data_IF_658644698157
#
_entry.id   IF_658644698157
#
_cell.length_a   1.000
_cell.length_b   1.000
_cell.length_c   1.000
_cell.angle_alpha   90.00
_cell.angle_beta   90.00
_cell.angle_gamma   90.00
#
_symmetry.space_group_name_H-M   'P 1'
#
loop_
_entity.id
_entity.type
_entity.pdbx_description
1 polymer ?
#
# COMPACT_ATOMS: atom_id res chain seq x y z
N UNK A 1 0.85 10.74 -44.35
CA UNK A 1 1.43 11.91 -44.48
C UNK A 1 0.60 13.31 -44.07
N UNK A 2 1.04 13.46 -42.92
CA UNK A 2 0.19 14.81 -42.12
C UNK A 2 1.27 15.44 -41.43
N UNK A 3 1.56 16.51 -41.53
CA UNK A 3 2.19 18.01 -41.42
C UNK A 3 2.34 18.35 -39.78
N UNK A 4 3.92 18.38 -39.56
CA UNK A 4 3.97 19.60 -38.71
C UNK A 4 3.17 21.04 -38.63
N UNK A 5 2.61 21.72 -37.42
CA UNK A 5 3.10 22.87 -37.04
C UNK A 5 3.06 23.55 -35.57
N UNK A 6 3.81 24.46 -35.65
CA UNK A 6 4.71 24.72 -34.47
C UNK A 6 3.47 25.77 -33.34
N UNK A 7 3.69 25.96 -32.26
CA UNK A 7 3.34 27.49 -31.65
C UNK A 7 2.91 26.86 -30.31
N UNK A 8 3.49 27.83 -29.00
CA UNK A 8 4.50 28.68 -29.23
C UNK A 8 4.62 28.81 -27.34
N UNK A 9 5.64 29.65 -27.32
CA UNK A 9 6.65 29.91 -26.25
C UNK A 9 6.03 30.50 -24.89
N UNK A 10 5.88 30.44 -23.82
CA UNK A 10 5.89 31.63 -22.69
C UNK A 10 7.00 31.59 -21.85
N UNK A 11 7.22 32.97 -21.04
CA UNK A 11 8.26 33.16 -20.24
C UNK A 11 8.69 32.69 -19.15
N UNK A 12 10.17 32.24 -18.86
CA UNK A 12 10.74 32.12 -17.72
C UNK A 12 10.74 33.31 -16.64
N UNK A 13 10.03 33.33 -15.54
CA UNK A 13 10.20 34.61 -14.40
C UNK A 13 11.07 33.63 -13.34
N UNK A 14 12.30 34.29 -13.17
CA UNK A 14 13.27 34.25 -11.89
C UNK A 14 12.61 34.35 -10.73
N UNK A 15 13.14 33.63 -9.43
CA UNK A 15 13.65 35.00 -8.61
C UNK A 15 15.03 34.25 -7.51
N UNK A 16 16.39 35.33 -7.78
CA UNK A 16 17.11 35.46 -6.99
C UNK A 16 16.42 35.66 -5.79
N UNK A 17 16.88 36.27 -4.19
CA UNK A 17 18.28 35.48 -3.59
C UNK A 17 18.16 36.09 -2.16
N UNK A 18 18.32 35.17 -1.40
CA UNK A 18 19.44 35.75 0.20
C UNK A 18 18.23 36.03 1.29
N UNK A 19 18.19 35.90 2.44
CA UNK A 19 19.32 36.15 3.33
C UNK A 19 18.34 35.21 4.71
N UNK A 20 19.21 34.74 5.59
CA UNK A 20 20.02 34.45 6.99
C UNK A 20 19.35 35.37 7.91
N UNK A 21 20.00 34.90 9.45
CA UNK A 21 19.84 35.26 10.52
C UNK A 21 18.53 35.10 11.05
N UNK A 22 17.98 34.77 12.53
CA UNK A 22 19.02 34.62 13.67
C UNK A 22 18.55 33.74 14.95
N UNK A 23 19.21 33.04 15.74
CA UNK A 23 18.58 32.55 16.73
C UNK A 23 19.14 33.68 17.89
N UNK A 24 18.77 33.49 19.34
CA UNK A 24 19.21 33.24 19.97
C UNK A 24 18.05 32.68 21.52
N UNK A 25 18.10 31.77 22.15
CA UNK A 25 18.59 30.87 23.12
C UNK A 25 17.41 31.39 24.14
N UNK A 26 17.55 30.25 24.85
CA UNK A 26 17.17 30.22 26.41
C UNK A 26 17.49 30.90 27.70
N UNK A 27 17.00 30.30 28.47
CA UNK A 27 17.87 30.63 30.06
C UNK A 27 17.27 29.19 30.66
N UNK A 28 18.43 28.55 30.81
CA UNK A 28 18.41 27.39 32.20
C UNK A 28 17.90 28.68 33.66
N UNK A 29 17.47 27.49 34.56
CA UNK A 29 17.47 27.97 36.00
C UNK A 29 17.11 26.51 36.63
N UNK A 30 17.81 25.57 37.04
CA UNK A 30 18.28 25.46 38.56
C UNK A 30 17.63 24.53 39.72
N UNK A 31 18.69 23.67 39.78
CA UNK A 31 18.14 22.47 40.66
C UNK A 31 17.63 22.92 42.42
N UNK A 32 16.92 22.47 42.82
CA UNK A 32 17.25 21.52 44.41
C UNK A 32 16.79 20.60 45.22
N UNK A 33 17.26 19.47 44.73
CA UNK A 33 17.43 19.29 46.17
C UNK A 33 16.61 18.61 47.02
N UNK A 34 16.64 17.10 47.49
CA UNK A 34 17.27 16.41 48.69
C UNK A 34 16.35 14.98 48.91
N UNK A 35 16.77 14.27 49.64
CA UNK A 35 17.32 12.84 49.66
C UNK A 35 16.21 12.53 51.28
N UNK A 36 15.45 11.15 51.48
CA UNK A 36 15.68 10.23 52.53
C UNK A 36 14.83 9.10 52.81
N UNK A 37 15.30 8.18 52.72
CA UNK A 37 14.90 7.11 53.87
C UNK A 37 12.90 7.10 53.99
N UNK A 38 12.79 5.84 53.83
CA UNK A 38 12.40 4.23 54.74
C UNK A 38 12.05 3.38 54.18
N UNK A 39 13.20 2.49 55.11
CA UNK A 39 12.60 0.66 54.46
C UNK A 39 11.94 -0.25 55.67
N UNK A 40 10.69 -0.54 54.77
CA UNK A 40 10.04 -1.43 56.32
C UNK A 40 9.32 -2.30 55.16
N UNK A 41 10.05 -3.32 55.85
CA UNK A 41 9.87 -5.14 55.34
C UNK A 41 8.35 -5.62 56.00
N UNK A 42 7.53 -6.24 55.42
CA UNK A 42 6.66 -7.14 56.08
C UNK A 42 5.66 -8.01 54.65
N UNK A 43 5.27 -9.13 55.43
CA UNK A 43 5.03 -10.30 54.35
C UNK A 43 3.41 -9.96 53.84
N UNK A 44 2.69 -10.49 53.28
CA UNK A 44 2.05 -10.91 52.48
C UNK A 44 1.07 -12.03 53.37
N UNK A 45 -0.52 -12.35 53.30
CA UNK A 45 -1.76 -12.45 51.77
C UNK A 45 -2.56 -11.59 52.45
N UNK A 46 -3.75 -11.19 51.19
CA UNK A 46 -4.64 -11.77 50.87
C UNK A 46 -4.66 -11.60 49.58
N UNK A 47 -5.10 -12.41 48.99
CA UNK A 47 -5.77 -12.25 47.12
C UNK A 47 -6.93 -11.73 47.87
N UNK A 48 -7.28 -11.25 46.55
CA UNK A 48 -8.71 -10.92 46.30
C UNK A 48 -9.27 -9.78 45.36
N UNK A 49 -9.30 -10.16 44.03
CA UNK A 49 -10.02 -9.55 43.30
C UNK A 49 -9.68 -8.51 42.90
N UNK A 50 -8.86 -8.15 41.54
CA UNK A 50 -8.72 -7.22 40.66
C UNK A 50 -8.34 -8.44 39.38
N UNK A 51 -9.26 -8.73 38.76
CA UNK A 51 -9.08 -9.31 37.71
C UNK A 51 -9.20 -8.02 36.40
N UNK A 52 -7.82 -7.79 36.13
CA UNK A 52 -7.35 -7.14 34.68
C UNK A 52 -8.11 -7.97 34.17
N UNK A 53 -9.18 -7.38 33.29
CA UNK A 53 -10.09 -8.17 32.40
C UNK A 53 -9.05 -8.20 31.02
N UNK A 54 -7.77 -8.83 30.67
CA UNK A 54 -7.33 -8.83 29.59
C UNK A 54 -7.88 -9.05 29.08
N UNK A 55 -9.02 -7.96 28.27
CA UNK A 55 -9.72 -8.25 27.14
C UNK A 55 -8.84 -8.73 25.97
N UNK A 56 -8.94 -10.17 25.84
CA UNK A 56 -8.24 -10.69 25.16
C UNK A 56 -8.63 -10.19 23.19
N UNK A 57 -8.71 -9.07 23.04
CA UNK A 57 -8.60 -8.63 21.67
C UNK A 57 -7.65 -9.91 21.31
N UNK A 58 -8.24 -10.80 20.82
CA UNK A 58 -7.58 -12.00 19.73
C UNK A 58 -7.28 -10.98 18.40
N UNK A 59 -5.98 -10.52 18.55
CA UNK A 59 -5.15 -9.41 17.20
C UNK A 59 -5.42 -11.00 16.14
N UNK A 60 -6.40 -10.22 15.44
CA UNK A 60 -6.21 -11.24 14.21
C UNK A 60 -4.94 -10.75 13.86
N UNK A 61 -3.80 -11.91 13.60
CA UNK A 61 -2.58 -11.70 12.82
C UNK A 61 -2.56 -11.22 11.46
N UNK A 62 -2.28 -10.48 10.93
CA UNK A 62 -2.17 -9.65 9.50
C UNK A 62 -1.41 -10.60 8.52
N UNK A 63 -2.48 -10.99 7.40
CA UNK A 63 -2.04 -12.07 6.35
C UNK A 63 -1.42 -11.58 5.47
N UNK A 64 0.21 -12.33 5.55
CA UNK A 64 1.17 -11.76 4.50
C UNK A 64 1.77 -12.97 3.60
N UNK A 65 1.67 -12.89 2.56
CA UNK A 65 2.69 -14.23 1.63
C UNK A 65 3.50 -12.92 1.15
N UNK A 66 4.70 -13.91 1.62
CA UNK A 66 6.17 -13.21 0.93
C UNK A 66 6.20 -13.58 -0.48
N UNK A 67 6.96 -13.22 -1.26
CA UNK A 67 7.17 -13.44 -2.73
C UNK A 67 8.29 -14.49 -2.72
N UNK A 68 7.34 -15.34 -3.82
CA UNK A 68 8.20 -16.97 -4.36
C UNK A 68 8.15 -16.06 -5.97
N UNK A 69 9.32 -16.31 -6.47
CA UNK A 69 9.62 -16.41 -8.02
C UNK A 69 9.36 -15.09 -8.22
N UNK A 70 8.62 -14.78 -9.59
CA UNK A 70 7.59 -13.52 -9.72
C UNK A 70 6.46 -13.48 -10.16
N UNK A 71 6.01 -14.41 -8.76
CA UNK A 71 4.86 -14.47 -8.80
C UNK A 71 3.78 -13.27 -7.78
N UNK A 72 4.81 -11.85 -7.66
CA UNK A 72 4.21 -11.37 -6.63
C UNK A 72 2.77 -10.83 -7.35
N UNK A 73 2.02 -10.46 -8.56
CA UNK A 73 0.70 -10.35 -8.62
C UNK A 73 -0.26 -11.02 -7.67
N UNK A 74 -0.24 -12.45 -7.94
CA UNK A 74 -0.91 -13.56 -6.76
C UNK A 74 0.08 -13.26 -5.13
N UNK A 75 0.40 -12.75 -5.08
CA UNK A 75 0.72 -12.40 -3.62
C UNK A 75 0.24 -10.89 -3.37
N UNK A 76 0.06 -10.02 -4.12
CA UNK A 76 0.15 -8.60 -3.70
C UNK A 76 -2.10 -9.30 -3.95
N UNK A 77 -2.73 -10.08 -4.47
CA UNK A 77 -4.40 -10.41 -4.56
C UNK A 77 -4.36 -11.36 -3.36
N UNK A 78 -3.36 -12.10 -3.03
CA UNK A 78 -3.97 -13.10 -1.55
C UNK A 78 -3.48 -11.64 -0.06
N UNK A 79 -2.61 -10.98 -0.25
CA UNK A 79 -2.42 -9.52 0.73
C UNK A 79 -3.37 -8.97 1.00
N UNK A 80 -3.94 -8.53 -0.35
CA UNK A 80 -5.10 -7.53 -0.02
C UNK A 80 -6.41 -8.24 0.21
N UNK A 81 -6.24 -9.38 -0.29
CA UNK A 81 -7.52 -9.78 0.27
C UNK A 81 -7.60 -10.40 2.14
N UNK A 82 -6.15 -10.53 2.46
CA UNK A 82 -5.77 -11.01 3.76
C UNK A 82 -6.17 -13.11 3.46
N UNK A 83 -6.23 -13.64 2.67
CA UNK A 83 -6.48 -14.85 2.46
C UNK A 83 -5.30 -15.47 0.96
N UNK A 84 -5.20 -16.55 1.31
CA UNK A 84 -4.45 -17.14 0.85
C UNK A 84 -5.59 -17.88 -0.27
N UNK A 85 -6.19 -17.20 -1.25
CA UNK A 85 -6.75 -17.80 -2.16
C UNK A 85 -6.18 -18.05 -4.14
N UNK A 86 -5.62 -17.20 -4.01
CA UNK A 86 -5.11 -17.68 -5.43
C UNK A 86 -3.40 -18.58 -5.21
N UNK A 87 -3.83 -19.43 -6.23
CA UNK A 87 -2.69 -20.12 -5.83
C UNK A 87 -1.27 -19.73 -7.85
N UNK A 88 -0.74 -20.15 -7.85
CA UNK A 88 0.20 -20.56 -9.45
C UNK A 88 -0.95 -21.39 -10.57
N UNK A 89 -1.58 -22.17 -10.49
CA UNK A 89 -2.53 -23.04 -10.84
C UNK A 89 -3.67 -22.24 -11.25
N UNK A 90 -4.46 -21.58 -10.19
CA UNK A 90 -5.57 -20.51 -10.30
C UNK A 90 -5.17 -19.67 -11.41
N UNK A 91 -4.36 -18.95 -11.30
CA UNK A 91 -4.02 -17.74 -11.87
C UNK A 91 -3.24 -18.64 -13.92
N UNK A 92 -2.95 -19.46 -13.66
CA UNK A 92 -2.34 -20.19 -14.88
C UNK A 92 -3.94 -20.55 -15.77
N UNK A 93 -5.01 -21.04 -14.74
CA UNK A 93 -6.33 -20.84 -15.56
C UNK A 93 -7.04 -19.98 -16.08
N UNK A 94 -7.00 -18.77 -14.95
CA UNK A 94 -7.91 -17.43 -15.11
C UNK A 94 -6.92 -17.16 -16.77
N UNK A 95 -5.19 -17.28 -17.02
CA UNK A 95 -4.61 -16.89 -18.24
C UNK A 95 -5.60 -17.85 -19.11
N UNK A 96 -5.07 -19.27 -19.11
CA UNK A 96 -5.92 -20.25 -20.19
C UNK A 96 -7.36 -19.55 -20.17
N UNK A 97 -8.20 -19.16 -19.41
CA UNK A 97 -9.67 -18.74 -19.99
C UNK A 97 -9.65 -17.64 -20.54
N UNK A 98 -8.78 -16.66 -20.24
CA UNK A 98 -8.69 -15.22 -20.78
C UNK A 98 -8.02 -15.64 -22.24
N UNK A 99 -7.63 -16.07 -22.94
CA UNK A 99 -6.74 -16.36 -23.92
C UNK A 99 -7.06 -18.15 -24.56
N UNK A 100 -7.90 -18.96 -24.64
CA UNK A 100 -8.31 -19.83 -24.96
C UNK A 100 -7.29 -20.63 -26.26
N UNK A 101 -7.48 -19.64 -27.51
CA UNK A 101 -6.67 -20.26 -28.57
C UNK A 101 -5.38 -19.74 -28.62
N UNK A 102 -4.12 -19.39 -27.48
CA UNK A 102 -2.99 -19.11 -28.15
C UNK A 102 -2.31 -20.27 -27.25
N UNK A 103 -1.01 -20.90 -27.59
CA UNK A 103 -0.42 -21.51 -27.66
C UNK A 103 1.22 -21.16 -26.47
N UNK A 104 1.53 -19.70 -26.88
CA UNK A 104 1.74 -18.59 -25.92
C UNK A 104 1.10 -17.87 -25.23
N UNK A 105 0.65 -17.95 -23.94
CA UNK A 105 -0.15 -17.00 -23.28
C UNK A 105 0.63 -15.35 -23.17
N UNK A 106 -0.31 -14.51 -23.62
CA UNK A 106 0.46 -13.22 -23.53
C UNK A 106 0.27 -12.89 -22.18
N UNK A 107 -0.46 -13.15 -21.27
CA UNK A 107 -0.49 -12.68 -19.77
C UNK A 107 0.20 -13.26 -18.81
N UNK A 108 1.20 -14.33 -18.90
CA UNK A 108 2.20 -14.50 -18.36
C UNK A 108 3.51 -14.54 -19.28
N UNK A 109 4.55 -14.81 -18.20
CA UNK A 109 6.10 -15.10 -18.80
C UNK A 109 6.07 -16.34 -19.75
N UNK A 110 6.69 -16.48 -20.83
CA UNK A 110 6.90 -17.65 -21.75
C UNK A 110 7.37 -19.04 -20.98
N UNK A 111 8.15 -18.77 -19.78
CA UNK A 111 8.87 -19.90 -19.25
C UNK A 111 8.03 -20.42 -17.88
N UNK A 112 6.99 -19.79 -18.00
CA UNK A 112 5.65 -20.18 -16.93
C UNK A 112 6.63 -19.80 -15.45
N UNK A 113 7.38 -18.87 -15.26
CA UNK A 113 7.78 -18.52 -13.91
C UNK A 113 7.02 -17.56 -13.08
N UNK A 114 5.99 -17.22 -13.74
CA UNK A 114 5.29 -15.78 -13.00
C UNK A 114 5.01 -14.89 -14.08
N UNK A 115 5.05 -13.47 -13.44
CA UNK A 115 4.72 -12.20 -13.77
C UNK A 115 3.53 -12.23 -14.43
N UNK A 116 2.49 -12.29 -13.87
CA UNK A 116 1.06 -12.05 -14.49
C UNK A 116 0.64 -10.69 -14.66
N UNK A 117 0.01 -10.29 -15.89
CA UNK A 117 -0.16 -9.07 -15.93
C UNK A 117 -1.43 -8.43 -15.16
N UNK A 118 -1.93 -7.02 -15.53
CA UNK A 118 -3.20 -6.41 -15.02
C UNK A 118 -4.83 -7.29 -15.08
N UNK A 119 -4.48 -7.92 -16.06
CA UNK A 119 -6.03 -8.66 -16.93
C UNK A 119 -5.99 -10.09 -15.96
N UNK A 120 -4.89 -10.57 -15.16
CA UNK A 120 -4.84 -11.57 -14.33
C UNK A 120 -5.57 -10.92 -13.17
N UNK A 121 -5.13 -9.93 -12.34
CA UNK A 121 -5.56 -9.23 -11.78
C UNK A 121 -7.24 -8.79 -11.53
N UNK A 122 -7.25 -8.26 -12.35
CA UNK A 122 -8.97 -8.02 -12.37
C UNK A 122 -9.55 -8.97 -12.76
N UNK A 123 -9.29 -10.00 -13.31
CA UNK A 123 -10.35 -11.34 -13.51
C UNK A 123 -10.12 -12.24 -12.52
N UNK A 124 -9.45 -12.26 -11.54
CA UNK A 124 -8.98 -12.91 -10.48
C UNK A 124 -10.30 -12.13 -9.09
N UNK A 125 -10.35 -10.82 -9.79
CA UNK A 125 -11.23 -10.09 -8.22
C UNK A 125 -12.72 -10.33 -8.48
N UNK A 126 -12.67 -10.21 -10.17
CA UNK A 126 -14.27 -9.89 -10.65
C UNK A 126 -14.85 -11.97 -9.94
N UNK A 127 -13.86 -12.91 -10.26
CA UNK A 127 -14.12 -14.33 -9.56
C UNK A 127 -14.91 -14.37 -8.50
N UNK A 128 -14.61 -12.81 -7.43
CA UNK A 128 -14.89 -13.21 -5.85
C UNK A 128 -15.98 -12.07 -6.01
N UNK A 129 -16.43 -11.73 -6.60
CA UNK A 129 -17.36 -10.79 -6.66
C UNK A 129 -16.87 -9.09 -6.60
N UNK A 130 -15.66 -9.07 -6.62
CA UNK A 130 -14.81 -7.27 -7.09
C UNK A 130 -14.61 -6.91 -7.89
N UNK A 131 -14.27 -5.82 -7.78
CA UNK A 131 -13.18 -4.70 -9.10
C UNK A 131 -11.87 -4.38 -8.47
N UNK A 132 -11.97 -3.98 -9.69
CA UNK A 132 -10.26 -3.19 -9.86
C UNK A 132 -10.70 -1.63 -10.86
N UNK A 133 -10.90 -0.71 -9.88
CA UNK A 133 -10.80 0.88 -10.17
C UNK A 133 -9.53 1.21 -10.54
N UNK A 134 -9.25 1.43 -11.76
CA UNK A 134 -7.70 2.33 -12.06
C UNK A 134 -8.02 3.56 -11.48
N UNK A 135 -6.80 4.07 -10.34
CA UNK A 135 -7.09 5.53 -10.13
C UNK A 135 -6.10 6.22 -11.02
N UNK A 136 -7.08 7.09 -11.64
CA UNK A 136 -6.51 8.76 -12.50
C UNK A 136 -5.57 9.12 -11.66
N UNK A 137 -4.19 9.15 -11.41
CA UNK A 137 -2.99 9.85 -11.08
C UNK A 137 -3.06 11.52 -10.84
N UNK A 138 -4.05 12.15 -12.03
CA UNK A 138 -4.47 13.25 -12.03
C UNK A 138 -5.04 13.80 -11.07
N UNK A 139 -5.63 13.34 -10.18
CA UNK A 139 -6.90 13.53 -9.14
C UNK A 139 -5.49 13.59 -7.78
N UNK A 140 -6.50 14.10 -6.69
CA UNK A 140 -5.59 14.48 -5.59
C UNK A 140 -6.36 12.59 -4.95
N UNK A 141 -5.16 11.80 -4.52
CA UNK A 141 -5.81 10.76 -3.54
C UNK A 141 -6.42 11.23 -2.00
N UNK A 142 -6.89 12.58 -1.76
CA UNK A 142 -7.36 13.04 -1.03
C UNK A 142 -9.14 13.07 -1.75
N UNK A 143 -9.09 13.13 -2.86
CA UNK A 143 -10.66 12.51 -3.23
C UNK A 143 -10.58 11.28 -3.42
N UNK A 144 -9.93 10.16 -2.42
CA UNK A 144 -10.25 8.42 -2.26
C UNK A 144 -11.47 8.38 -1.16
N UNK A 145 -12.83 7.98 -1.50
CA UNK A 145 -13.41 7.69 -0.54
C UNK A 145 -13.20 6.37 0.10
N UNK A 146 -12.18 6.05 1.38
CA UNK A 146 -11.40 5.13 1.93
C UNK A 146 -12.04 3.72 2.65
N UNK A 147 -13.35 4.57 3.07
CA UNK A 147 -14.52 3.31 3.50
C UNK A 147 -14.99 2.49 2.58
N UNK A 148 -15.39 2.87 1.15
CA UNK A 148 -15.21 1.96 -0.11
C UNK A 148 -14.66 1.32 -0.76
N UNK A 149 -13.50 1.69 -0.14
CA UNK A 149 -12.23 0.47 -0.62
C UNK A 149 -11.53 -0.34 -0.04
N UNK A 150 -11.58 -1.37 -0.28
CA UNK A 150 -11.27 -2.70 0.23
C UNK A 150 -9.93 -2.32 0.32
N UNK A 151 -9.12 -2.03 -0.60
CA UNK A 151 -7.55 -2.01 -0.65
C UNK A 151 -7.21 -1.53 -1.84
N UNK A 152 -5.64 -2.01 -1.96
CA UNK A 152 -4.93 -0.97 -2.86
C UNK A 152 -3.53 -2.22 -3.70
N UNK A 153 -3.68 -2.63 -4.96
CA UNK A 153 -2.72 -3.21 -5.48
C UNK A 153 -2.16 -1.77 -6.46
N UNK A 154 -0.50 -1.89 -5.94
CA UNK A 154 0.26 -0.87 -7.11
C UNK A 154 1.22 -1.61 -7.66
N UNK A 155 1.18 -1.05 -8.99
CA UNK A 155 1.92 -1.08 -9.90
C UNK A 155 3.24 -0.07 -9.59
N UNK A 156 4.55 -0.69 -8.93
CA UNK A 156 5.90 -0.23 -8.71
C UNK A 156 7.46 -0.23 -9.75
N UNK A 157 8.02 0.49 -9.66
CA UNK A 157 9.36 0.07 -10.54
C UNK A 157 9.78 -0.04 -9.25
N UNK A 158 10.65 -1.46 -9.55
CA UNK A 158 11.18 -1.93 -8.69
C UNK A 158 12.44 -2.67 -8.43
N UNK A 159 13.56 -2.45 -7.99
CA UNK A 159 14.63 -2.90 -8.25
C UNK A 159 14.91 -4.59 -8.16
N UNK A 160 15.45 -4.88 -9.15
CA UNK A 160 16.16 -6.57 -9.39
C UNK A 160 17.15 -6.85 -8.24
N UNK A 161 16.98 -7.81 -7.34
CA UNK A 161 18.01 -8.06 -6.64
C UNK A 161 18.73 -9.51 -7.23
N UNK A 162 19.77 -9.54 -7.49
CA UNK A 162 20.41 -10.58 -7.41
C UNK A 162 21.46 -11.41 -6.71
N UNK A 163 20.91 -12.12 -5.59
CA UNK A 163 21.72 -12.45 -4.14
C UNK A 163 21.85 -10.60 -4.03
N UNK A 164 23.62 -10.11 -3.08
CA UNK A 164 23.67 -9.00 -2.36
C UNK A 164 23.68 -7.94 -3.53
N UNK A 165 23.93 -8.12 -4.79
CA UNK A 165 23.72 -7.05 -5.79
C UNK A 165 22.89 -6.77 -6.15
N UNK A 166 22.20 -5.71 -6.23
CA UNK A 166 20.91 -4.44 -6.90
C UNK A 166 21.24 -4.14 -8.28
N UNK A 167 20.96 -5.19 -8.98
CA UNK A 167 20.45 -5.00 -11.02
C UNK A 167 20.28 -3.55 -11.11
N UNK A 168 20.89 -2.67 -11.88
CA UNK A 168 20.28 -1.45 -12.15
C UNK A 168 19.14 -1.43 -13.05
N UNK A 169 18.63 -2.74 -13.27
CA UNK A 169 17.17 -2.76 -13.79
C UNK A 169 16.55 -2.66 -13.00
N UNK A 170 15.34 -1.97 -13.36
CA UNK A 170 13.94 -1.79 -12.43
C UNK A 170 12.62 -2.64 -13.55
N UNK A 171 12.42 -3.43 -12.38
CA UNK A 171 11.32 -4.16 -13.32
C UNK A 171 9.87 -3.80 -12.58
N UNK A 172 8.48 -3.83 -13.18
CA UNK A 172 7.03 -3.42 -12.63
C UNK A 172 6.89 -4.43 -11.26
N UNK A 173 6.45 -4.19 -10.40
CA UNK A 173 6.08 -4.81 -8.94
C UNK A 173 4.46 -4.73 -9.22
N UNK A 174 4.27 -5.57 -8.67
CA UNK A 174 2.89 -5.16 -7.91
C UNK A 174 2.93 -5.90 -6.16
N UNK A 175 2.56 -4.75 -5.47
CA UNK A 175 2.03 -4.65 -4.55
C UNK A 175 1.10 -4.72 -3.83
N UNK A 176 0.44 -4.75 -2.58
CA UNK A 176 -0.54 -4.52 -1.65
C UNK A 176 -0.62 -3.78 -0.39
N UNK A 177 -1.50 -3.15 -0.76
CA UNK A 177 -1.78 -2.43 0.75
C UNK A 177 -3.34 -2.21 1.19
N UNK A 178 -3.45 -3.14 2.42
CA UNK A 178 -4.46 -2.90 2.99
C UNK A 178 -4.85 -2.45 4.47
N UNK A 179 -6.38 -2.21 4.70
CA UNK A 179 -6.41 -1.92 5.38
C UNK A 179 -6.72 -3.07 7.12
N UNK A 180 -6.28 -3.51 8.12
CA UNK A 180 -6.47 -4.61 8.84
C UNK A 180 -6.84 -3.83 10.44
N UNK A 181 -8.12 -4.59 11.13
CA UNK A 181 -8.24 -3.74 12.19
C UNK A 181 -8.01 -1.98 12.04
N UNK A 182 -8.25 -1.54 11.18
CA UNK A 182 -8.67 0.21 11.48
C UNK A 182 -6.70 0.56 10.73
N UNK A 183 -6.02 0.02 10.28
CA UNK A 183 -4.45 0.48 10.53
C UNK A 183 -4.59 -0.50 9.12
N UNK A 184 -3.57 0.80 8.18
CA UNK A 184 -3.20 0.15 6.82
C UNK A 184 -1.65 -0.05 6.98
N UNK A 185 -1.26 -1.24 6.77
CA UNK A 185 -0.62 -2.11 6.47
C UNK A 185 0.45 -1.26 4.75
N UNK A 186 1.70 -1.90 4.41
CA UNK A 186 2.04 -2.11 3.40
C UNK A 186 2.47 -3.89 3.30
N UNK A 187 1.65 -4.33 2.52
CA UNK A 187 2.04 -5.80 2.42
C UNK A 187 2.82 -6.33 0.83
N UNK A 188 3.62 -5.43 1.23
CA UNK A 188 4.54 -5.94 -0.42
C UNK A 188 5.33 -7.28 -0.02
N UNK A 189 5.20 -7.95 -1.04
CA UNK A 189 5.37 -9.57 -0.81
C UNK A 189 7.33 -9.59 -0.72
N UNK A 190 7.71 -8.94 -1.57
CA UNK A 190 9.36 -8.59 -0.57
C UNK A 190 9.92 -8.40 0.57
N UNK A 191 8.68 -8.14 1.56
CA UNK A 191 9.14 -7.54 2.89
C UNK A 191 9.24 -8.69 3.42
N UNK A 192 10.04 -8.63 4.21
CA UNK A 192 9.61 -9.68 5.41
C UNK A 192 8.81 -9.95 6.48
N UNK A 193 7.88 -8.99 6.40
CA UNK A 193 6.39 -8.95 7.28
C UNK A 193 5.55 -7.52 6.78
N UNK A 194 4.48 -7.93 7.14
CA UNK A 194 3.46 -6.42 7.07
C UNK A 194 4.31 -4.90 7.87
N UNK A 195 4.16 -4.13 7.30
CA UNK A 195 4.88 -2.77 7.68
C UNK A 195 4.10 -1.99 7.67
N UNK A 196 3.84 -1.96 8.99
CA UNK A 196 2.12 -0.89 9.48
C UNK A 196 2.63 0.82 8.94
N UNK A 197 1.73 1.57 8.25
CA UNK A 197 1.43 2.85 7.54
C UNK A 197 1.07 3.59 8.69
N UNK A 198 0.21 3.34 8.97
CA UNK A 198 -0.76 3.82 9.72
C UNK A 198 -1.98 3.96 9.80
N UNK A 199 -3.34 5.13 10.26
CA UNK A 199 -4.45 5.73 9.68
C UNK A 199 -4.74 6.00 8.27
N UNK A 200 -5.92 7.03 8.56
CA UNK A 200 -6.05 7.47 6.63
C UNK A 200 -5.27 8.50 6.56
N UNK A 201 -4.45 9.48 7.62
CA UNK A 201 -3.86 10.45 7.54
C UNK A 201 -2.14 10.18 7.29
N UNK A 202 -2.04 9.01 7.60
CA UNK A 202 -0.51 8.37 7.49
C UNK A 202 -0.68 7.59 5.19
N UNK A 203 -2.11 7.14 5.42
CA UNK A 203 -1.70 6.27 4.15
C UNK A 203 -2.27 6.87 2.79
N UNK A 204 -2.48 8.90 3.27
CA UNK A 204 -2.65 9.35 1.74
C UNK A 204 -1.59 9.68 1.42
N UNK A 205 -0.51 10.43 2.35
CA UNK A 205 0.95 10.83 2.08
C UNK A 205 1.65 9.30 1.32
N UNK A 206 1.64 8.64 2.37
CA UNK A 206 1.97 7.21 1.48
C UNK A 206 1.59 6.44 -0.21
N UNK A 207 0.49 6.72 -0.52
CA UNK A 207 -0.29 6.76 -1.40
C UNK A 207 0.43 7.88 -2.87
N UNK A 208 0.09 8.95 -2.03
CA UNK A 208 0.65 10.10 -2.61
C UNK A 208 2.51 9.73 -3.17
N UNK A 209 3.27 9.40 -2.47
CA UNK A 209 4.68 9.27 -2.73
C UNK A 209 4.89 7.68 -3.60
N UNK A 210 4.12 6.93 -3.62
CA UNK A 210 4.29 5.84 -4.33
C UNK A 210 3.89 5.90 -5.78
N UNK A 211 2.91 6.76 -5.80
CA UNK A 211 2.21 7.13 -7.56
C UNK A 211 3.28 8.37 -7.83
N UNK A 212 4.24 9.24 -7.10
CA UNK A 212 4.93 10.36 -7.70
C UNK A 212 5.75 9.77 -8.80
N UNK A 213 5.80 8.39 -8.35
CA UNK A 213 6.91 7.75 -9.66
C UNK A 213 6.30 7.82 -10.88
N UNK A 214 6.76 8.07 -12.10
CA UNK A 214 6.31 8.42 -13.75
C UNK A 214 5.45 7.16 -13.84
N UNK A 215 5.97 5.82 -14.07
CA UNK A 215 5.55 5.33 -14.24
C UNK A 215 4.81 3.66 -13.14
N UNK A 216 4.49 4.53 -11.83
CA UNK A 216 3.68 4.32 -10.96
C UNK A 216 1.86 3.60 -11.31
N UNK A 217 1.37 2.82 -11.35
CA UNK A 217 0.10 2.61 -11.36
C UNK A 217 -0.55 2.05 -9.97
N UNK A 218 -2.09 2.44 -9.40
CA UNK A 218 -3.11 1.61 -8.52
C UNK A 218 -4.05 1.54 -8.88
N UNK A 219 -4.59 0.30 -8.75
CA UNK A 219 -6.28 0.30 -8.63
C UNK A 219 -6.53 -0.07 -7.56
N UNK A 220 -7.55 0.55 -7.23
CA UNK A 220 -8.19 0.39 -6.06
C UNK A 220 -9.10 -0.99 -6.35
N UNK A 221 -9.51 -1.87 -5.00
CA UNK A 221 -9.89 -2.71 -4.98
C UNK A 221 -11.12 -2.48 -4.30
N UNK A 222 -12.50 -3.00 -5.19
CA UNK A 222 -14.00 -2.29 -4.37
C UNK A 222 -14.47 -3.79 -4.56
N UNK A 223 -16.00 -3.13 -4.24
CA UNK A 223 -17.03 -4.17 -3.87
C UNK A 223 -17.81 -3.55 -5.36
N UNK A 224 -18.25 -4.79 -6.24
CA UNK A 224 -18.91 -4.52 -7.59
C UNK A 224 -19.92 -3.12 -7.90
N UNK A 225 -21.28 -2.87 -7.24
CA UNK A 225 -21.61 -1.79 -6.65
C UNK A 225 -21.26 -0.55 -6.53
N UNK A 226 -19.78 -0.51 -5.96
CA UNK A 226 -19.22 0.72 -5.68
C UNK A 226 -18.10 1.02 -7.15
N UNK A 227 -18.07 0.18 -7.76
CA UNK A 227 -17.23 0.39 -9.30
C UNK A 227 -18.43 1.00 -10.22
N UNK A 228 -19.68 0.20 -9.85
CA UNK A 228 -20.94 0.58 -11.03
C UNK A 228 -21.29 1.99 -10.71
N UNK A 229 -21.49 2.53 -9.09
CA UNK A 229 -22.13 3.63 -8.59
C UNK A 229 -21.33 4.82 -8.65
N UNK A 230 -19.66 4.67 -8.62
CA UNK A 230 -18.54 5.70 -8.58
C UNK A 230 -18.76 6.22 -7.30
N UNK A 231 -18.41 5.53 -5.97
CA UNK A 231 -18.69 5.73 -5.04
C UNK A 231 -17.13 5.82 -4.36
N UNK A 232 -15.99 5.31 -4.54
CA UNK A 232 -14.69 4.85 -4.52
C UNK A 232 -14.63 6.55 -4.68
N UNK A 233 -15.02 7.70 -5.29
CA UNK A 233 -14.78 9.09 -5.14
C UNK A 233 -15.56 10.00 -4.45
N UNK A 234 -14.92 10.53 -3.73
CA UNK A 234 -15.50 11.68 -3.05
C UNK A 234 -16.06 12.66 -4.11
N UNK A 235 -17.50 12.77 -4.12
CA UNK A 235 -17.89 13.58 -4.89
C UNK A 235 -18.06 15.56 -4.49
N UNK A 236 -17.53 16.29 -4.95
CA UNK A 236 -17.38 17.59 -4.62
C UNK A 236 -18.90 18.39 -4.19
N UNK A 237 -19.45 17.43 -3.43
CA UNK A 237 -20.98 17.89 -3.04
C UNK A 237 -21.68 17.58 -1.97
N UNK A 238 -20.24 16.94 -0.94
CA UNK A 238 -20.86 16.38 0.86
C UNK A 238 -20.03 16.92 1.59
N UNK A 239 -19.84 18.44 1.74
CA UNK A 239 -19.32 18.71 3.14
C UNK A 239 -19.89 18.90 4.09
N UNK A 240 -19.70 17.71 5.39
CA UNK A 240 -20.01 18.07 6.16
C UNK A 240 -19.28 18.02 7.68
#
# INVERSE_FOLDING_TARGET
MWRSTLLGAFPRVSPSSLSTTTTPLLPVFAEDTTASERQGNSRTPYAGFQQCVCESMSGLEVFHEKQRLELCAIHALNNVLQERVFTKEAADDICKRLAPQCMVNPHRSVLGTGNYDVNVIMAALQSRGLAAVWWDKRRSVQNLCLEKVQGFILNVPSRVSLGIMSLPLRRRHWLAVRQVNGQYYNLDSKLKGPVWIGGETELRPFLSEQLSQDVAEMLLVVQREVEEDGSWLISDGCEN
#
